data_IF_306221475280
#
_entry.id   IF_306221475280
#
_cell.length_a   1.000
_cell.length_b   1.000
_cell.length_c   1.000
_cell.angle_alpha   90.00
_cell.angle_beta   90.00
_cell.angle_gamma   90.00
#
_symmetry.space_group_name_H-M   'P 1'
#
loop_
_entity.id
_entity.type
_entity.pdbx_description
1 polymer ?
#
# COMPACT_ATOMS: atom_id res chain seq x y z
N UNK A 1 2.63 15.94 -27.96
CA UNK A 1 3.52 16.88 -27.09
C UNK A 1 4.47 16.11 -26.18
N UNK A 2 5.85 16.56 -26.58
CA UNK A 2 6.57 15.78 -24.87
C UNK A 2 6.69 16.68 -23.81
N UNK A 3 6.22 16.59 -22.51
CA UNK A 3 6.22 17.35 -21.49
C UNK A 3 7.49 16.81 -20.61
N UNK A 4 8.58 17.62 -21.05
CA UNK A 4 9.81 17.58 -20.00
C UNK A 4 9.70 18.27 -18.81
N UNK A 5 9.99 17.64 -17.89
CA UNK A 5 10.05 18.09 -16.78
C UNK A 5 11.54 18.01 -15.87
N UNK A 6 11.62 19.02 -15.24
CA UNK A 6 12.80 19.27 -14.88
C UNK A 6 13.22 19.26 -14.12
N UNK A 7 14.15 19.24 -12.68
CA UNK A 7 14.26 19.42 -11.61
C UNK A 7 13.57 20.91 -11.38
N UNK A 8 13.12 20.86 -9.78
CA UNK A 8 11.95 21.87 -8.72
C UNK A 8 10.60 21.64 -9.53
N UNK A 9 9.99 20.93 -10.21
CA UNK A 9 8.83 20.78 -10.57
C UNK A 9 8.13 20.55 -9.62
N UNK A 10 8.85 20.13 -8.65
CA UNK A 10 7.33 19.62 -7.02
C UNK A 10 7.32 18.29 -7.02
N UNK A 11 7.62 17.31 -8.61
CA UNK A 11 7.61 16.29 -8.55
C UNK A 11 8.37 15.26 -7.97
N UNK A 12 8.54 14.30 -6.78
CA UNK A 12 9.41 13.65 -6.08
C UNK A 12 9.22 12.10 -6.93
N UNK A 13 10.25 11.19 -6.73
CA UNK A 13 10.67 9.92 -6.92
C UNK A 13 9.63 9.16 -6.12
N UNK A 14 9.23 7.79 -6.43
CA UNK A 14 8.39 7.04 -5.73
C UNK A 14 9.25 7.32 -4.17
N UNK A 15 8.62 6.99 -3.25
CA UNK A 15 9.06 6.97 -1.37
C UNK A 15 8.91 5.90 -1.01
N UNK A 16 9.80 5.61 -0.23
CA UNK A 16 9.61 4.48 0.71
C UNK A 16 9.30 4.74 2.12
N UNK A 17 8.15 3.69 3.05
CA UNK A 17 8.20 3.76 4.18
C UNK A 17 7.84 2.62 5.21
N UNK A 18 8.30 3.23 6.22
CA UNK A 18 7.69 1.61 6.85
C UNK A 18 6.92 1.94 8.10
N UNK A 19 6.05 1.29 7.97
CA UNK A 19 4.93 0.59 8.64
C UNK A 19 4.87 1.03 10.18
N UNK A 20 4.57 1.65 11.13
CA UNK A 20 4.29 1.30 12.46
C UNK A 20 3.57 0.20 12.82
N UNK A 21 2.18 -0.39 12.49
CA UNK A 21 1.33 -0.86 12.49
C UNK A 21 0.41 -1.28 11.45
N UNK A 22 -0.40 -2.57 11.33
CA UNK A 22 -1.58 -2.45 10.26
C UNK A 22 -2.57 -3.82 10.94
N UNK A 23 -3.26 -3.55 10.57
CA UNK A 23 -4.94 -4.40 10.58
C UNK A 23 -4.59 -5.47 9.42
N UNK A 24 -5.22 -6.32 9.41
CA UNK A 24 -6.03 -7.31 8.48
C UNK A 24 -6.97 -8.15 8.69
N UNK A 25 -8.14 -8.11 7.84
CA UNK A 25 -9.14 -8.27 7.80
C UNK A 25 -9.02 -9.75 6.77
N UNK A 26 -9.20 -11.28 7.03
CA UNK A 26 -8.87 -11.79 6.11
C UNK A 26 -10.11 -12.63 5.55
N UNK A 27 -11.71 -11.66 5.64
CA UNK A 27 -12.84 -11.59 5.33
C UNK A 27 -13.39 -10.87 4.30
N UNK A 28 -12.58 -9.71 4.03
CA UNK A 28 -12.36 -8.48 3.58
C UNK A 28 -11.88 -8.72 2.49
N UNK A 29 -10.29 -8.99 2.50
CA UNK A 29 -9.12 -8.70 2.36
C UNK A 29 -8.85 -7.23 2.60
N UNK A 30 -9.09 -6.40 3.07
CA UNK A 30 -8.32 -5.34 3.55
C UNK A 30 -7.56 -5.28 4.63
N UNK A 31 -6.38 -4.43 4.28
CA UNK A 31 -5.15 -4.09 5.44
C UNK A 31 -5.08 -2.60 5.29
N UNK A 32 -5.56 -1.93 7.10
CA UNK A 32 -5.38 -0.36 7.35
C UNK A 32 -3.66 -0.45 7.87
N UNK A 33 -2.87 0.01 7.06
CA UNK A 33 -2.05 0.60 7.63
C UNK A 33 -1.83 1.55 8.54
N UNK A 34 -1.22 1.53 9.62
CA UNK A 34 -0.59 2.72 10.49
C UNK A 34 0.79 3.23 10.19
N UNK A 35 0.92 4.39 9.71
CA UNK A 35 2.02 5.84 9.33
C UNK A 35 1.98 6.89 9.64
N UNK A 36 2.62 7.12 10.45
CA UNK A 36 2.00 8.57 11.47
C UNK A 36 2.23 9.67 10.52
N UNK A 37 1.45 10.62 10.15
CA UNK A 37 1.59 11.84 9.42
C UNK A 37 2.21 11.46 8.04
N UNK A 38 1.71 10.64 7.31
CA UNK A 38 2.41 10.44 5.91
C UNK A 38 2.06 11.16 5.01
N UNK A 39 0.88 11.95 5.36
CA UNK A 39 0.59 12.85 3.84
C UNK A 39 0.14 12.69 3.08
N UNK A 40 -0.44 10.92 2.50
CA UNK A 40 -0.79 10.50 1.47
C UNK A 40 -2.61 10.65 1.57
N UNK A 41 -2.89 10.74 -0.03
CA UNK A 41 -4.46 11.26 -0.17
C UNK A 41 -5.01 10.06 -0.80
N UNK A 42 -6.50 9.99 -0.73
CA UNK A 42 -7.19 8.83 -1.72
C UNK A 42 -6.42 8.71 -3.17
N UNK A 43 -6.70 7.39 -3.64
CA UNK A 43 -6.53 7.32 -4.52
C UNK A 43 -4.57 6.78 -5.23
N UNK A 44 -4.14 7.82 -4.03
CA UNK A 44 -2.73 7.58 -4.11
C UNK A 44 -2.82 5.97 -4.43
N UNK A 45 -1.35 5.60 -4.61
CA UNK A 45 -0.67 3.93 -5.14
C UNK A 45 0.04 3.46 -4.07
N UNK A 46 0.22 2.42 -3.51
CA UNK A 46 1.18 1.33 -2.97
C UNK A 46 1.54 0.18 -3.36
N UNK A 47 2.96 0.13 -2.93
CA UNK A 47 3.05 -0.83 -3.93
C UNK A 47 4.08 -1.91 -2.58
N UNK A 48 4.17 -2.91 -2.09
CA UNK A 48 4.62 -3.65 -1.06
C UNK A 48 5.54 -4.94 -1.70
N UNK A 49 6.65 -4.38 -0.97
CA UNK A 49 7.50 -5.14 -1.08
C UNK A 49 7.51 -6.71 -0.32
N UNK A 50 7.62 -7.50 -0.92
CA UNK A 50 7.76 -9.23 -0.69
C UNK A 50 8.43 -9.05 0.65
N UNK A 51 7.26 -10.36 1.97
CA UNK A 51 7.77 -10.32 3.07
C UNK A 51 7.85 -8.42 4.10
N UNK A 52 6.68 -7.59 2.89
CA UNK A 52 7.04 -6.37 3.73
C UNK A 52 6.46 -5.87 5.20
N UNK A 53 5.23 -6.63 5.51
CA UNK A 53 4.63 -6.88 6.77
C UNK A 53 5.04 -8.06 6.99
N UNK A 54 4.67 -8.51 8.74
CA UNK A 54 4.57 -10.31 9.41
C UNK A 54 3.97 -9.74 9.98
N UNK A 55 2.56 -10.71 10.23
CA UNK A 55 1.47 -11.14 11.00
C UNK A 55 1.66 -12.61 11.55
N UNK A 56 1.39 -12.49 12.65
CA UNK A 56 0.59 -13.83 13.70
C UNK A 56 -0.70 -14.46 13.13
N UNK A 57 -0.77 -15.41 12.85
CA UNK A 57 -1.76 -16.10 12.55
C UNK A 57 -1.90 -17.47 13.55
N UNK A 58 -3.17 -17.93 13.69
CA UNK A 58 -2.90 -19.62 15.18
C UNK A 58 -3.17 -20.24 14.24
N UNK A 59 -3.33 -20.45 12.76
CA UNK A 59 -3.98 -21.12 12.03
C UNK A 59 -3.13 -22.57 11.85
N UNK A 60 -4.01 -23.31 12.40
CA UNK A 60 -3.67 -24.65 12.33
C UNK A 60 -3.02 -25.41 13.68
N UNK A 61 -3.13 -24.13 14.56
CA UNK A 61 -2.85 -24.33 16.02
C UNK A 61 -1.02 -23.85 16.07
N UNK A 62 -0.84 -23.38 14.94
CA UNK A 62 0.78 -22.66 15.02
C UNK A 62 0.27 -21.91 16.10
N UNK A 63 1.82 -21.38 16.69
CA UNK A 63 2.35 -20.85 18.36
C UNK A 63 3.47 -20.52 17.68
N UNK A 64 3.66 -19.28 18.47
CA UNK A 64 5.40 -18.41 18.09
C UNK A 64 5.72 -18.08 16.91
N UNK A 65 7.17 -18.20 17.08
CA UNK A 65 7.44 -18.09 15.16
C UNK A 65 7.15 -18.79 14.58
N UNK A 66 6.33 -20.34 14.43
CA UNK A 66 5.36 -21.18 13.38
C UNK A 66 4.52 -20.18 12.96
N UNK A 67 3.24 -19.20 14.06
CA UNK A 67 2.48 -18.62 13.56
C UNK A 67 2.97 -17.26 12.65
N UNK A 68 3.78 -16.93 12.29
CA UNK A 68 4.76 -15.71 11.74
C UNK A 68 4.53 -16.27 10.24
N UNK A 69 3.94 -15.06 9.56
CA UNK A 69 3.96 -15.52 7.65
C UNK A 69 4.24 -13.73 7.83
N UNK A 70 5.01 -13.38 6.63
CA UNK A 70 5.72 -12.32 5.84
C UNK A 70 4.62 -12.25 4.78
N UNK A 71 4.20 -11.19 4.29
CA UNK A 71 3.41 -10.73 3.15
C UNK A 71 3.62 -9.39 2.65
N UNK A 72 3.40 -9.13 1.28
CA UNK A 72 3.10 -10.56 0.01
C UNK A 72 4.32 -11.19 0.32
N UNK A 73 3.35 -12.62 0.18
CA UNK A 73 4.57 -13.49 -0.89
C UNK A 73 4.16 -13.61 -2.45
N UNK A 74 5.24 -13.78 -3.00
CA UNK A 74 5.66 -14.06 -4.30
C UNK A 74 4.11 -14.22 -5.25
N UNK A 75 3.91 -14.98 -4.85
CA UNK A 75 2.71 -15.31 -5.48
C UNK A 75 1.18 -15.21 -4.84
N UNK A 76 0.86 -14.14 -4.14
CA UNK A 76 0.12 -12.80 -3.65
C UNK A 76 -0.06 -12.37 -4.38
N UNK A 77 -1.92 -11.91 -4.56
CA UNK A 77 -2.76 -10.69 -5.34
C UNK A 77 -1.54 -9.16 -5.05
N UNK A 78 -1.08 -9.29 -4.02
CA UNK A 78 -0.52 -7.91 -3.55
C UNK A 78 0.93 -7.94 -4.07
N UNK A 79 1.68 -8.91 -4.23
CA UNK A 79 2.97 -8.82 -4.50
C UNK A 79 2.74 -8.03 -5.90
N UNK A 80 3.98 -7.43 -5.87
CA UNK A 80 5.08 -6.51 -7.18
C UNK A 80 3.32 -6.13 -7.84
N UNK A 81 2.88 -5.08 -7.41
CA UNK A 81 1.48 -4.72 -7.55
C UNK A 81 1.04 -3.23 -6.90
N UNK A 82 0.71 -1.91 -7.76
CA UNK A 82 0.63 -1.11 -7.50
C UNK A 82 -1.15 -1.05 -6.76
N UNK A 83 -1.61 -0.88 -5.63
CA UNK A 83 -2.43 -1.15 -4.92
C UNK A 83 -2.55 0.46 -4.95
N UNK A 84 -4.35 1.11 -5.11
CA UNK A 84 -4.96 2.24 -4.67
C UNK A 84 -5.28 1.95 -3.19
N UNK A 85 -4.98 3.32 -2.52
CA UNK A 85 -5.70 3.10 -1.45
C UNK A 85 -6.45 4.04 -1.07
N UNK A 86 -7.33 4.05 0.21
CA UNK A 86 -8.74 5.02 0.75
C UNK A 86 -8.96 4.66 1.87
N UNK A 87 -10.27 5.32 2.09
CA UNK A 87 -10.08 5.45 4.06
C UNK A 87 -9.31 6.21 4.11
N UNK A 88 -8.33 7.65 3.70
CA UNK A 88 -7.21 7.70 4.09
C UNK A 88 -7.54 8.76 5.71
N UNK A 89 -6.51 8.55 6.53
CA UNK A 89 -6.37 9.57 7.35
C UNK A 89 -5.40 10.32 7.53
N UNK A 90 -4.84 11.33 8.80
CA UNK A 90 -3.48 11.89 9.18
C UNK A 90 -2.73 10.78 8.92
N UNK A 91 -3.22 9.32 9.78
CA UNK A 91 -2.20 8.53 10.07
C UNK A 91 -2.59 7.21 9.69
N UNK A 92 -3.26 6.90 9.06
CA UNK A 92 -3.60 5.54 8.37
C UNK A 92 -4.38 5.70 6.89
N UNK A 93 -4.05 4.20 6.67
CA UNK A 93 -4.91 4.07 4.92
C UNK A 93 -5.29 2.68 4.92
N UNK A 94 -6.31 2.01 3.74
CA UNK A 94 -6.58 1.11 3.77
C UNK A 94 -6.59 0.23 1.98
N UNK A 95 -6.31 -0.39 2.28
CA UNK A 95 -5.43 -1.10 0.60
C UNK A 95 -6.34 -2.81 0.78
N UNK A 96 -7.10 -2.88 -0.42
CA UNK A 96 -7.27 -4.03 -0.20
C UNK A 96 -6.05 -5.09 -1.28
N UNK A 97 -5.82 -6.08 -0.05
CA UNK A 97 -4.61 -7.13 -0.59
C UNK A 97 -5.20 -8.34 -0.88
N UNK A 98 -6.15 -8.54 -1.11
CA UNK A 98 -6.91 -9.66 -1.60
C UNK A 98 -7.64 -9.80 -3.40
N UNK A 99 -7.29 -10.65 -4.02
CA UNK A 99 -8.33 -10.60 -5.56
C UNK A 99 -9.98 -11.62 -5.04
N UNK A 100 -9.32 -12.18 -4.05
CA UNK A 100 -10.56 -13.31 -3.65
C UNK A 100 -10.90 -13.52 -2.43
N UNK A 101 -11.80 -13.07 -2.13
CA UNK A 101 -12.66 -12.69 -0.78
C UNK A 101 -13.76 -13.77 -0.30
N UNK A 102 -14.00 -14.34 0.74
CA UNK A 102 -13.15 -13.89 1.96
C UNK A 102 -11.46 -15.19 1.87
N UNK A 103 -10.45 -14.97 2.56
CA UNK A 103 -9.39 -15.55 2.37
C UNK A 103 -9.89 -17.08 2.59
N UNK A 104 -9.14 -18.08 2.35
CA UNK A 104 -9.03 -19.46 2.57
C UNK A 104 -9.04 -19.65 4.19
N UNK A 105 -8.21 -18.92 4.69
CA UNK A 105 -7.77 -18.44 6.06
C UNK A 105 -8.36 -17.48 6.79
N UNK A 106 -9.34 -17.69 7.77
CA UNK A 106 -9.89 -16.29 8.26
C UNK A 106 -9.52 -16.22 9.92
N UNK A 107 -8.70 -16.89 9.91
CA UNK A 107 -8.40 -16.59 11.15
C UNK A 107 -7.44 -15.30 12.06
N UNK A 108 -7.81 -14.98 12.94
CA UNK A 108 -7.50 -13.32 13.39
C UNK A 108 -6.01 -13.13 12.95
N UNK A 109 -5.44 -12.03 12.27
CA UNK A 109 -3.98 -11.64 11.90
C UNK A 109 -3.59 -10.57 13.05
N UNK A 110 -2.54 -11.17 13.75
CA UNK A 110 -1.93 -10.04 14.85
C UNK A 110 -0.46 -9.12 13.95
N UNK A 111 -0.55 -8.17 14.03
CA UNK A 111 0.94 -7.26 13.55
C UNK A 111 2.23 -7.84 14.19
N UNK A 112 3.22 -7.93 13.60
CA UNK A 112 4.13 -8.55 14.59
C UNK A 112 5.46 -7.10 14.09
N UNK A 113 5.50 -7.22 12.83
CA UNK A 113 6.73 -6.35 12.44
C UNK A 113 6.36 -5.76 11.07
N UNK A 114 7.08 -4.56 10.30
CA UNK A 114 7.14 -4.39 8.83
C UNK A 114 8.64 -4.34 8.93
N UNK A 115 8.88 -4.83 7.82
CA UNK A 115 9.96 -4.26 7.04
C UNK A 115 10.81 -3.10 6.79
N UNK A 116 11.82 -2.24 7.19
CA UNK A 116 11.73 -0.82 7.05
C UNK A 116 12.08 -0.61 5.51
N UNK A 117 11.41 0.25 4.85
CA UNK A 117 10.90 1.02 3.88
C UNK A 117 10.22 -0.09 3.03
N UNK A 118 9.52 -0.92 3.46
CA UNK A 118 9.08 -2.41 2.64
C UNK A 118 7.70 -2.25 1.65
N UNK A 119 7.37 -0.37 2.00
CA UNK A 119 6.24 -0.02 1.39
C UNK A 119 6.62 1.33 0.55
N UNK A 120 6.52 1.06 -1.13
CA UNK A 120 6.56 2.22 -1.69
C UNK A 120 5.31 2.92 -2.25
N UNK A 121 5.70 4.02 -1.79
CA UNK A 121 4.24 5.35 -2.48
C UNK A 121 4.59 5.67 -4.11
N UNK A 122 4.22 5.38 -5.01
CA UNK A 122 3.95 5.89 -6.13
C UNK A 122 4.04 7.74 -6.37
N UNK A 123 4.95 8.25 -7.01
CA UNK A 123 4.63 9.25 -7.61
C UNK A 123 3.33 9.89 -7.78
N UNK A 124 3.43 10.97 -7.07
CA UNK A 124 1.70 11.54 -7.26
C UNK A 124 2.05 12.45 -8.55
N UNK A 125 0.78 11.11 -9.27
CA UNK A 125 0.68 11.95 -10.32
C UNK A 125 0.42 13.21 -10.18
N UNK A 126 0.54 14.34 -11.05
CA UNK A 126 -0.10 15.42 -10.62
C UNK A 126 -1.09 15.74 -11.57
N UNK A 127 -2.87 15.21 -11.48
CA UNK A 127 -3.58 15.18 -11.83
C UNK A 127 -3.31 17.14 -11.85
N UNK A 128 -2.79 17.57 -13.39
CA UNK A 128 -3.26 18.51 -13.54
C UNK A 128 -4.77 18.51 -14.04
N UNK A 129 -5.71 18.79 -13.53
CA UNK A 129 -7.24 19.30 -13.76
C UNK A 129 -6.96 19.49 -15.44
N UNK A 130 -7.66 18.21 -15.97
CA UNK A 130 -7.60 18.19 -17.09
C UNK A 130 -7.89 19.18 -18.22
N UNK A 131 -8.41 20.39 -17.63
CA UNK A 131 -8.50 21.66 -18.21
C UNK A 131 -7.47 22.49 -17.95
N UNK A 132 -6.27 21.90 -17.34
CA UNK A 132 -5.36 22.65 -17.20
C UNK A 132 -4.28 22.02 -18.83
N UNK A 133 -4.69 21.09 -19.31
CA UNK A 133 -4.28 20.49 -20.64
C UNK A 133 -4.75 20.93 -21.64
N UNK A 134 -5.86 21.77 -21.52
CA UNK A 134 -6.30 21.70 -22.81
C UNK A 134 -5.84 23.37 -23.66
N UNK A 135 -5.36 23.97 -22.82
CA UNK A 135 -4.91 25.12 -23.32
C UNK A 135 -4.00 25.08 -24.66
N UNK A 136 -3.20 24.10 -24.17
CA UNK A 136 -2.21 23.65 -25.25
C UNK A 136 -3.15 23.94 -26.75
N UNK A 137 -3.80 23.51 -26.98
CA UNK A 137 -5.11 23.60 -28.00
C UNK A 137 -5.59 24.62 -28.79
N UNK A 138 -5.23 25.79 -27.98
CA UNK A 138 -5.51 27.64 -28.42
C UNK A 138 -4.89 28.57 -29.41
N UNK A 139 -5.10 28.30 -30.11
CA UNK A 139 -4.31 28.94 -31.03
C UNK A 139 -5.12 29.37 -32.18
#
# INVERSE_FOLDING_TARGET
MVLTIGAGHGLSAPSTHTPTSATYDPVTGLMVITLANHGFVNGDQVKFADGAVTFSCGFGGATGAAAQKSYPRSTDYASDRWLQIFDVTTNTYTVQVLDTIPSTNTDAHTFVSAVTNGVKKAVSTVRIANESLRFSCNY
#
